data_IF_422559266896
#
_entry.id   IF_422559266896
#
_cell.length_a   1.000
_cell.length_b   1.000
_cell.length_c   1.000
_cell.angle_alpha   90.00
_cell.angle_beta   90.00
_cell.angle_gamma   90.00
#
_symmetry.space_group_name_H-M   'P 1'
#
loop_
_entity.id
_entity.type
_entity.pdbx_description
1 polymer ?
#
# COMPACT_ATOMS: atom_id res chain seq x y z
N UNK A 1 20.95 -19.61 -12.29
CA UNK A 1 19.28 -19.87 -11.48
C UNK A 1 18.88 -21.34 -12.00
N UNK A 2 18.48 -21.84 -10.71
CA UNK A 2 18.05 -23.32 -11.13
C UNK A 2 16.54 -23.84 -11.25
N UNK A 3 16.06 -24.23 -12.39
CA UNK A 3 14.88 -23.98 -12.65
C UNK A 3 13.96 -25.37 -11.48
N UNK A 4 13.01 -24.61 -11.14
CA UNK A 4 12.21 -25.76 -10.25
C UNK A 4 10.53 -25.78 -11.26
N UNK A 5 9.82 -27.02 -11.23
CA UNK A 5 9.04 -27.66 -12.02
C UNK A 5 8.26 -27.41 -11.13
N UNK A 6 6.77 -27.15 -11.60
CA UNK A 6 5.58 -27.11 -10.89
C UNK A 6 4.42 -27.97 -11.94
N UNK A 7 4.13 -29.31 -11.56
CA UNK A 7 3.10 -29.37 -12.16
C UNK A 7 1.29 -29.34 -11.80
N UNK A 8 0.60 -29.18 -12.42
CA UNK A 8 -1.12 -28.77 -12.20
C UNK A 8 -1.81 -29.41 -13.07
N UNK A 9 -2.40 -30.10 -12.91
CA UNK A 9 -3.54 -30.62 -14.05
C UNK A 9 -4.11 -29.56 -15.20
N UNK A 10 -4.12 -28.44 -14.09
CA UNK A 10 -5.11 -27.07 -15.09
C UNK A 10 -3.78 -26.09 -15.09
N UNK A 11 -3.49 -25.23 -15.66
CA UNK A 11 -3.01 -24.24 -15.36
C UNK A 11 -3.83 -22.99 -16.19
N UNK A 12 -3.90 -22.01 -15.19
CA UNK A 12 -4.54 -20.91 -14.89
C UNK A 12 -4.34 -19.30 -14.69
N UNK A 13 -4.95 -18.48 -15.58
CA UNK A 13 -4.43 -17.29 -15.13
C UNK A 13 -4.00 -17.13 -13.52
N UNK A 14 -4.44 -17.24 -12.65
CA UNK A 14 -4.82 -17.40 -11.44
C UNK A 14 -3.50 -18.00 -10.55
N UNK A 15 -3.49 -18.98 -11.03
CA UNK A 15 -1.63 -19.96 -11.00
C UNK A 15 -0.52 -19.89 -11.26
N UNK A 16 -0.77 -18.95 -12.43
CA UNK A 16 0.52 -18.58 -13.08
C UNK A 16 0.82 -17.11 -12.24
N UNK A 17 0.12 -16.44 -12.32
CA UNK A 17 0.21 -15.27 -11.54
C UNK A 17 0.65 -15.48 -9.90
N UNK A 18 0.00 -16.23 -9.21
CA UNK A 18 0.67 -16.73 -8.00
C UNK A 18 2.01 -17.08 -8.05
N UNK A 19 2.27 -18.29 -8.74
CA UNK A 19 3.36 -18.76 -9.01
C UNK A 19 4.71 -17.52 -9.27
N UNK A 20 4.35 -16.88 -10.49
CA UNK A 20 5.20 -15.60 -10.58
C UNK A 20 5.29 -14.72 -9.36
N UNK A 21 4.48 -14.55 -8.49
CA UNK A 21 4.78 -13.71 -7.28
C UNK A 21 5.27 -14.36 -6.13
N UNK A 22 5.32 -15.80 -6.28
CA UNK A 22 6.11 -16.28 -4.67
C UNK A 22 7.61 -16.40 -5.13
N UNK A 23 8.02 -17.43 -6.68
CA UNK A 23 8.78 -17.61 -6.94
C UNK A 23 10.08 -16.60 -7.62
N UNK A 24 9.25 -15.89 -9.11
CA UNK A 24 10.39 -14.77 -9.86
C UNK A 24 10.07 -13.67 -8.57
N UNK A 25 8.96 -12.49 -7.90
CA UNK A 25 9.45 -11.60 -7.99
C UNK A 25 9.89 -12.10 -6.52
N UNK A 26 9.44 -12.99 -5.68
CA UNK A 26 9.41 -12.97 -3.94
C UNK A 26 11.36 -13.81 -4.27
N UNK A 27 11.38 -14.59 -4.17
CA UNK A 27 12.05 -15.71 -4.24
C UNK A 27 13.54 -15.86 -4.95
N UNK A 28 13.17 -14.99 -6.34
CA UNK A 28 14.09 -15.18 -7.02
C UNK A 28 14.72 -16.59 -8.21
N UNK A 29 13.78 -17.74 -7.70
CA UNK A 29 14.05 -18.71 -8.76
C UNK A 29 13.00 -18.98 -9.55
N UNK A 30 13.83 -19.21 -10.88
CA UNK A 30 13.30 -19.57 -12.28
C UNK A 30 11.93 -20.67 -11.97
N UNK A 31 10.93 -20.92 -12.43
CA UNK A 31 9.75 -22.11 -12.31
C UNK A 31 9.47 -22.21 -13.98
N UNK A 32 8.99 -23.28 -14.25
CA UNK A 32 8.72 -23.49 -15.16
C UNK A 32 7.22 -24.52 -14.76
N UNK A 33 6.13 -24.14 -15.43
CA UNK A 33 4.95 -25.00 -14.96
C UNK A 33 3.85 -25.87 -16.01
N UNK A 34 3.62 -27.51 -15.66
CA UNK A 34 3.47 -28.24 -16.89
C UNK A 34 2.50 -29.04 -16.33
N UNK A 35 1.25 -29.49 -17.15
CA UNK A 35 0.20 -30.51 -16.74
C UNK A 35 0.77 -31.69 -17.76
N UNK A 36 2.01 -31.60 -18.43
CA UNK A 36 2.33 -33.22 -18.92
C UNK A 36 3.01 -33.99 -17.62
N UNK A 37 2.08 -35.17 -16.95
CA UNK A 37 2.60 -36.01 -15.85
C UNK A 37 3.66 -36.60 -16.02
N UNK A 38 4.43 -37.01 -17.48
CA UNK A 38 5.24 -38.24 -17.95
C UNK A 38 6.49 -36.97 -17.94
N UNK A 39 6.22 -35.78 -18.51
CA UNK A 39 7.62 -34.93 -18.72
C UNK A 39 7.72 -34.83 -17.39
N UNK A 40 6.35 -34.41 -16.16
CA UNK A 40 6.76 -34.48 -14.68
C UNK A 40 7.52 -35.53 -14.24
N UNK A 41 7.15 -36.77 -14.09
CA UNK A 41 7.56 -37.76 -13.55
C UNK A 41 9.05 -37.92 -13.78
N UNK A 42 9.23 -37.46 -14.90
CA UNK A 42 10.96 -38.24 -15.44
C UNK A 42 12.17 -37.04 -15.46
N UNK A 43 11.14 -35.69 -15.11
CA UNK A 43 12.37 -34.55 -14.90
C UNK A 43 13.15 -35.21 -13.72
N UNK A 44 13.78 -34.54 -13.56
CA UNK A 44 15.33 -34.95 -12.52
C UNK A 44 15.79 -33.76 -11.21
N UNK A 45 14.17 -32.26 -12.14
CA UNK A 45 14.75 -31.22 -11.19
C UNK A 45 13.82 -30.89 -10.03
N UNK A 46 13.78 -30.05 -8.79
CA UNK A 46 13.03 -29.59 -7.82
C UNK A 46 11.59 -29.24 -8.40
N UNK A 47 10.48 -30.48 -7.58
CA UNK A 47 9.28 -31.17 -8.31
C UNK A 47 8.42 -30.22 -7.16
N UNK A 48 7.19 -29.17 -7.22
CA UNK A 48 6.54 -29.48 -6.95
C UNK A 48 4.95 -29.77 -7.24
N UNK A 49 4.42 -30.26 -7.06
CA UNK A 49 2.68 -31.14 -7.42
C UNK A 49 1.66 -30.32 -6.57
N UNK A 50 0.93 -29.32 -7.77
CA UNK A 50 -0.15 -28.72 -7.26
C UNK A 50 -1.75 -30.07 -7.31
N UNK A 51 -1.63 -30.81 -7.09
CA UNK A 51 -2.99 -31.48 -6.68
C UNK A 51 -3.38 -32.18 -5.16
N UNK A 52 -4.60 -32.64 -5.40
CA UNK A 52 -5.53 -33.04 -3.92
C UNK A 52 -4.68 -34.60 -3.58
N UNK A 53 -3.50 -35.00 -4.60
CA UNK A 53 -2.56 -36.18 -4.16
C UNK A 53 -1.62 -36.39 -4.87
N UNK A 54 -0.76 -37.64 -4.41
CA UNK A 54 0.77 -37.10 -5.06
C UNK A 54 1.18 -37.49 -5.95
N UNK A 55 1.89 -37.60 -7.09
CA UNK A 55 2.39 -38.51 -8.47
C UNK A 55 3.38 -39.22 -7.60
N UNK A 56 4.53 -38.34 -7.28
CA UNK A 56 5.70 -39.16 -6.67
C UNK A 56 5.98 -39.09 -5.28
N UNK A 57 7.43 -39.03 -4.89
CA UNK A 57 7.71 -38.48 -3.63
C UNK A 57 8.34 -36.61 -3.58
N UNK A 58 7.73 -36.02 -4.26
CA UNK A 58 8.04 -34.11 -4.77
C UNK A 58 7.19 -33.98 -3.10
N UNK A 59 7.68 -32.23 -3.32
CA UNK A 59 6.71 -31.41 -2.63
C UNK A 59 5.11 -31.43 -2.67
N UNK A 60 4.16 -31.49 -2.27
CA UNK A 60 3.17 -31.52 -2.71
C UNK A 60 2.19 -30.68 -1.88
N UNK A 61 1.47 -29.81 -2.17
CA UNK A 61 0.52 -28.83 -2.31
C UNK A 61 -1.07 -29.23 -2.51
N UNK A 62 -1.71 -29.38 -1.48
CA UNK A 62 -2.85 -29.45 -2.36
C UNK A 62 -3.86 -28.60 -2.37
N UNK A 63 -4.53 -28.26 -3.07
CA UNK A 63 -5.03 -27.38 -3.50
C UNK A 63 -6.89 -27.29 -3.08
N UNK A 64 -7.40 -26.11 -2.66
CA UNK A 64 -8.20 -25.62 -2.06
C UNK A 64 -9.61 -25.62 -3.19
N UNK A 65 -8.88 -25.02 -4.88
CA UNK A 65 -9.78 -24.88 -6.01
C UNK A 65 -9.70 -23.47 -6.35
N UNK A 66 -9.81 -22.69 -5.28
CA UNK A 66 -10.06 -21.11 -6.13
C UNK A 66 -9.04 -20.96 -7.04
N UNK A 67 -7.80 -20.94 -7.45
CA UNK A 67 -6.88 -20.86 -8.79
C UNK A 67 -7.46 -21.48 -9.69
N UNK A 68 -8.49 -22.51 -9.83
CA UNK A 68 -8.67 -22.73 -10.99
C UNK A 68 -10.49 -22.50 -10.99
N UNK A 69 -11.14 -21.40 -10.91
CA UNK A 69 -12.47 -21.01 -10.64
C UNK A 69 -12.28 -19.55 -11.28
N UNK A 70 -13.05 -19.21 -12.30
CA UNK A 70 -13.42 -18.35 -13.28
C UNK A 70 -14.38 -17.09 -12.36
N UNK A 71 -15.29 -17.94 -11.64
CA UNK A 71 -16.32 -16.99 -11.03
C UNK A 71 -15.29 -16.07 -9.95
N UNK A 72 -16.05 -15.14 -9.19
CA UNK A 72 -16.08 -14.82 -7.91
C UNK A 72 -17.25 -15.61 -7.44
N UNK A 73 -16.17 -16.10 -5.98
CA UNK A 73 -17.96 -16.71 -5.25
C UNK A 73 -17.49 -16.34 -4.12
N UNK A 74 -18.35 -16.28 -2.96
CA UNK A 74 -18.43 -16.09 -1.59
C UNK A 74 -16.80 -17.09 -1.20
N UNK A 75 -16.53 -16.83 -0.13
CA UNK A 75 -15.65 -17.69 0.17
C UNK A 75 -15.32 -17.49 2.09
N UNK A 76 -15.20 -18.08 2.60
CA UNK A 76 -15.02 -18.16 3.86
C UNK A 76 -14.23 -19.16 4.27
N UNK A 77 -12.87 -19.34 4.15
CA UNK A 77 -11.64 -19.61 4.75
C UNK A 77 -11.41 -20.16 5.90
N UNK A 78 -11.34 -21.01 6.42
CA UNK A 78 -11.04 -21.43 8.12
C UNK A 78 -9.47 -20.69 8.34
N UNK A 79 -9.23 -20.57 9.27
CA UNK A 79 -8.15 -20.00 10.06
C UNK A 79 -7.86 -20.81 10.61
N UNK A 80 -6.50 -21.35 10.50
CA UNK A 80 -5.54 -22.16 12.01
C UNK A 80 -4.17 -21.56 12.16
N UNK A 81 -3.71 -22.09 12.75
CA UNK A 81 -2.32 -21.98 13.17
C UNK A 81 -0.96 -23.04 12.55
N UNK A 82 -0.28 -22.26 12.40
CA UNK A 82 0.97 -23.23 11.62
C UNK A 82 2.32 -22.44 11.75
N UNK A 83 2.90 -22.89 13.09
CA UNK A 83 4.67 -22.64 13.38
C UNK A 83 4.16 -21.13 13.94
N UNK A 84 3.18 -20.60 14.45
CA UNK A 84 2.62 -19.50 15.38
C UNK A 84 2.17 -18.38 14.23
N UNK A 85 1.64 -18.82 12.83
CA UNK A 85 1.64 -18.06 11.61
C UNK A 85 0.11 -18.32 11.96
N UNK A 86 -0.85 -17.59 11.55
CA UNK A 86 -2.33 -17.71 10.97
C UNK A 86 -2.26 -17.91 9.28
N UNK A 87 -2.53 -19.08 9.37
CA UNK A 87 -2.78 -19.59 7.67
C UNK A 87 -4.38 -19.79 7.16
N UNK A 88 -4.56 -19.54 6.20
CA UNK A 88 -6.07 -19.32 5.50
C UNK A 88 -6.10 -20.65 4.21
N UNK A 89 -7.25 -21.57 4.34
CA UNK A 89 -7.40 -22.41 3.01
C UNK A 89 -6.66 -23.66 3.75
N UNK A 90 -7.19 -24.04 5.02
CA UNK A 90 -6.30 -25.47 5.24
C UNK A 90 -6.47 -26.47 4.75
N UNK A 91 -5.28 -27.58 4.36
CA UNK A 91 -5.34 -28.86 3.44
C UNK A 91 -6.51 -29.96 3.69
N UNK A 92 -6.86 -30.65 3.02
CA UNK A 92 -8.13 -31.50 3.56
C UNK A 92 -7.03 -32.88 3.47
N UNK A 93 -5.90 -32.92 3.00
CA UNK A 93 -5.19 -34.35 2.88
C UNK A 93 -4.11 -34.56 3.36
N UNK A 94 -2.67 -35.46 2.78
CA UNK A 94 -1.64 -35.68 3.47
C UNK A 94 -0.66 -34.46 2.26
N UNK A 95 -0.56 -33.36 2.19
CA UNK A 95 0.35 -32.57 2.13
C UNK A 95 1.06 -32.17 2.32
N UNK A 96 2.62 -31.36 2.36
CA UNK A 96 3.67 -30.82 2.66
C UNK A 96 3.36 -29.62 3.31
N UNK A 97 2.10 -29.03 3.09
CA UNK A 97 1.96 -27.70 4.32
C UNK A 97 0.54 -27.87 4.63
N UNK A 98 0.09 -27.24 5.56
CA UNK A 98 -1.37 -27.66 6.18
C UNK A 98 -2.24 -26.74 5.53
N UNK A 99 -1.80 -26.11 4.65
CA UNK A 99 -2.51 -25.23 4.05
C UNK A 99 -2.24 -24.98 2.19
N UNK A 100 -3.43 -24.49 1.79
CA UNK A 100 -3.21 -24.05 0.33
C UNK A 100 -2.54 -22.57 0.25
N UNK A 101 -0.93 -22.61 0.54
CA UNK A 101 -0.60 -21.63 0.36
C UNK A 101 -0.47 -20.61 -1.28
N UNK A 102 -1.12 -21.11 -2.41
CA UNK A 102 -0.95 -20.63 -3.54
C UNK A 102 -1.94 -20.05 -3.50
N UNK A 103 -3.37 -20.42 -3.19
CA UNK A 103 -4.82 -19.90 -2.62
C UNK A 103 -4.63 -18.64 -1.75
N UNK A 104 -3.83 -19.04 -0.64
CA UNK A 104 -4.11 -18.42 0.53
C UNK A 104 -3.05 -16.49 0.22
N UNK A 105 -2.67 -17.03 -1.11
CA UNK A 105 -1.54 -15.88 -1.45
C UNK A 105 -2.17 -14.74 -2.43
N UNK A 106 -3.03 -15.80 -3.28
CA UNK A 106 -3.72 -15.42 -4.44
C UNK A 106 -5.19 -14.39 -4.00
N UNK A 107 -5.38 -14.98 -2.94
CA UNK A 107 -7.07 -14.24 -2.06
C UNK A 107 -6.51 -13.12 -1.34
N UNK A 108 -5.25 -12.94 -0.59
CA UNK A 108 -4.44 -12.36 -0.40
C UNK A 108 -4.07 -10.99 -1.14
N UNK A 109 -3.52 -10.97 -2.31
CA UNK A 109 -2.94 -9.88 -2.89
C UNK A 109 -4.04 -9.51 -4.34
N UNK A 110 -5.21 -10.50 -4.67
CA UNK A 110 -5.96 -10.03 -5.55
C UNK A 110 -7.31 -9.05 -4.58
N UNK A 111 -6.84 -9.18 -3.12
CA UNK A 111 -8.17 -8.38 -2.33
C UNK A 111 -9.62 -8.64 -2.84
N UNK A 112 -9.39 -10.19 -2.63
CA UNK A 112 -10.81 -11.30 -3.57
C UNK A 112 -12.03 -10.51 -2.63
N UNK A 113 -12.01 -10.81 -0.94
CA UNK A 113 -12.80 -10.08 -0.56
C UNK A 113 -13.64 -8.65 -0.99
N UNK A 114 -12.75 -7.85 -1.45
CA UNK A 114 -13.58 -6.66 -2.16
C UNK A 114 -14.17 -6.53 -3.07
N UNK A 115 -13.81 -7.61 -3.76
CA UNK A 115 -15.04 -7.69 -5.10
C UNK A 115 -16.71 -8.61 -4.33
N UNK A 116 -16.67 -8.92 -3.32
CA UNK A 116 -17.72 -9.23 -2.84
C UNK A 116 -18.64 -8.04 -2.35
N UNK A 117 -19.84 -8.64 -1.61
CA UNK A 117 -20.66 -7.46 -1.15
C UNK A 117 -20.18 -7.08 0.15
N UNK A 118 -20.27 -6.04 0.67
CA UNK A 118 -19.74 -5.50 1.65
C UNK A 118 -20.20 -4.36 2.67
N UNK A 119 -20.46 -3.97 3.61
CA UNK A 119 -20.77 -2.53 4.30
C UNK A 119 -19.96 -1.74 4.33
N UNK A 120 -19.67 -0.69 2.99
CA UNK A 120 -18.50 0.71 3.09
C UNK A 120 -18.96 1.40 4.40
N UNK A 121 -17.46 2.25 4.58
CA UNK A 121 -17.34 3.13 5.38
C UNK A 121 -18.08 3.72 5.23
N UNK A 122 -18.41 5.10 6.25
CA UNK A 122 -18.68 6.23 5.66
C UNK A 122 -18.20 7.17 4.30
N UNK A 123 -17.07 6.68 4.27
CA UNK A 123 -16.27 7.04 2.35
C UNK A 123 -16.47 6.76 1.42
N UNK A 124 -17.36 5.56 1.74
CA UNK A 124 -17.22 4.03 0.07
C UNK A 124 -16.15 3.31 0.18
N UNK A 125 -15.20 3.18 1.21
CA UNK A 125 -14.32 2.15 1.32
C UNK A 125 -14.80 1.06 2.06
N UNK A 126 -13.49 -0.21 1.80
CA UNK A 126 -13.96 -1.16 2.21
C UNK A 126 -13.10 -1.40 3.33
N UNK A 127 -13.40 -1.19 4.55
CA UNK A 127 -13.14 -1.16 6.32
C UNK A 127 -12.83 -2.53 6.69
N UNK A 128 -11.71 -1.80 7.32
CA UNK A 128 -10.08 -3.24 8.15
C UNK A 128 -11.41 -4.00 8.48
N UNK A 129 -12.30 -3.47 9.39
CA UNK A 129 -12.95 -4.33 10.24
C UNK A 129 -13.86 -5.68 9.37
N UNK A 130 -14.00 -5.28 8.11
CA UNK A 130 -14.55 -6.71 7.22
C UNK A 130 -13.42 -7.60 6.82
N UNK A 131 -12.50 -7.47 6.72
CA UNK A 131 -11.03 -7.90 6.51
C UNK A 131 -10.92 -9.29 7.25
N UNK A 132 -10.60 -10.44 6.71
CA UNK A 132 -10.16 -11.60 7.49
C UNK A 132 -9.10 -11.31 8.07
N UNK A 133 -7.90 -10.30 7.54
CA UNK A 133 -6.70 -9.75 8.18
C UNK A 133 -7.53 -9.06 9.64
N UNK A 134 -8.18 -8.43 9.95
CA UNK A 134 -8.91 -8.29 11.37
C UNK A 134 -9.28 -8.69 11.98
N UNK A 135 -10.77 -9.85 11.63
CA UNK A 135 -11.62 -10.54 12.12
C UNK A 135 -10.36 -11.66 13.03
N UNK A 136 -9.30 -11.96 11.96
CA UNK A 136 -8.47 -13.03 12.60
C UNK A 136 -7.16 -12.83 13.28
N UNK A 137 -7.42 -11.25 13.65
CA UNK A 137 -6.26 -10.84 14.44
C UNK A 137 -4.51 -10.66 13.74
N UNK A 138 -4.53 -10.60 12.49
CA UNK A 138 -3.19 -10.47 12.60
C UNK A 138 -2.94 -9.51 11.07
N UNK A 139 -3.80 -8.25 10.85
CA UNK A 139 -3.35 -7.12 10.42
C UNK A 139 -2.04 -6.46 10.43
N UNK A 140 -1.08 -6.46 11.35
CA UNK A 140 -0.45 -6.02 11.53
C UNK A 140 1.12 -6.83 11.77
N UNK A 141 0.63 -7.94 10.68
CA UNK A 141 1.37 -8.93 10.82
C UNK A 141 1.74 -9.07 8.83
N UNK A 142 2.74 -9.38 8.48
CA UNK A 142 3.48 -9.37 7.36
C UNK A 142 3.31 -10.91 6.67
N UNK A 143 1.95 -11.26 6.74
CA UNK A 143 1.36 -13.04 7.28
C UNK A 143 1.84 -13.41 5.67
N UNK A 144 1.81 -12.68 4.34
CA UNK A 144 1.66 -13.40 3.48
C UNK A 144 3.37 -13.28 2.95
N UNK A 145 4.56 -12.49 3.20
CA UNK A 145 5.81 -12.83 3.35
C UNK A 145 6.32 -13.69 4.47
N UNK A 146 5.65 -14.09 5.49
CA UNK A 146 5.75 -15.10 6.37
C UNK A 146 5.87 -16.47 5.86
N UNK A 147 4.36 -16.49 5.35
CA UNK A 147 3.95 -17.99 4.54
C UNK A 147 4.96 -18.23 3.38
N UNK A 148 5.72 -17.19 2.84
CA UNK A 148 6.60 -17.33 1.54
C UNK A 148 7.95 -17.91 2.39
N UNK A 149 8.56 -17.17 3.50
CA UNK A 149 9.42 -17.72 4.39
C UNK A 149 9.45 -18.99 4.64
N UNK A 150 8.34 -19.57 5.46
CA UNK A 150 8.11 -20.43 6.19
C UNK A 150 7.74 -21.74 5.02
N UNK A 151 7.32 -21.65 3.61
CA UNK A 151 7.26 -22.44 2.35
C UNK A 151 8.33 -22.54 2.47
N UNK A 152 9.05 -21.38 2.06
CA UNK A 152 10.59 -21.66 1.36
C UNK A 152 11.90 -22.69 2.27
N UNK A 153 11.51 -22.70 3.64
CA UNK A 153 12.06 -23.34 4.69
C UNK A 153 12.30 -24.90 3.99
N UNK A 154 10.04 -25.07 4.19
CA UNK A 154 9.94 -26.53 4.52
C UNK A 154 10.25 -27.34 2.91
N UNK A 155 10.45 -26.06 1.67
CA UNK A 155 10.48 -26.55 0.21
C UNK A 155 12.38 -27.25 0.37
N UNK A 156 13.35 -25.93 1.08
CA UNK A 156 14.68 -26.37 1.35
C UNK A 156 15.09 -27.51 1.77
N UNK A 157 14.03 -27.96 2.84
CA UNK A 157 14.21 -29.12 3.84
C UNK A 157 13.84 -30.58 2.82
N UNK A 158 13.29 -30.47 1.65
CA UNK A 158 13.64 -31.55 0.48
C UNK A 158 14.36 -31.28 -0.66
N UNK A 159 14.73 -29.90 -1.01
CA UNK A 159 15.59 -29.54 -2.19
C UNK A 159 16.36 -28.63 -1.08
N UNK A 160 17.70 -29.11 -0.69
CA UNK A 160 18.64 -28.47 0.28
C UNK A 160 19.79 -27.51 -0.85
N UNK A 161 19.38 -27.46 -2.28
CA UNK A 161 20.02 -27.08 -3.09
C UNK A 161 19.33 -25.65 -4.06
N UNK A 162 18.14 -25.46 -3.28
CA UNK A 162 17.51 -24.60 -3.73
C UNK A 162 18.02 -23.19 -3.36
N UNK A 163 18.29 -21.81 -3.97
CA UNK A 163 18.76 -20.91 -3.40
C UNK A 163 17.52 -19.95 -3.58
N UNK A 164 17.02 -18.85 -2.41
CA UNK A 164 16.70 -18.18 -3.04
C UNK A 164 17.42 -16.59 -2.54
N UNK A 165 16.87 -15.68 -3.73
CA UNK A 165 17.62 -13.99 -3.86
C UNK A 165 17.27 -13.52 -2.55
N UNK A 166 18.47 -12.84 -1.81
CA UNK A 166 18.97 -11.81 -0.81
C UNK A 166 17.88 -11.22 -1.62
N UNK A 167 16.58 -10.66 -0.40
CA UNK A 167 16.13 -9.13 -0.03
C UNK A 167 16.66 -8.00 0.97
N UNK A 168 16.44 -6.92 0.34
CA UNK A 168 16.75 -6.26 1.61
C UNK A 168 15.83 -5.30 2.09
N UNK A 169 15.49 -4.81 3.70
CA UNK A 169 15.02 -4.22 3.78
C UNK A 169 15.30 -3.07 3.39
N UNK A 170 13.83 -1.92 2.89
CA UNK A 170 13.66 -0.68 2.48
C UNK A 170 12.81 -0.03 2.99
N UNK A 171 12.95 1.52 3.19
CA UNK A 171 11.93 2.55 3.57
C UNK A 171 11.68 3.50 2.82
N UNK A 172 10.63 3.63 2.14
CA UNK A 172 9.92 4.55 1.58
C UNK A 172 9.27 5.82 2.06
N UNK A 173 9.65 7.01 2.78
CA UNK A 173 9.21 8.03 3.31
C UNK A 173 7.71 8.53 2.21
N UNK A 174 6.87 8.92 2.37
CA UNK A 174 5.58 9.45 1.39
C UNK A 174 4.92 10.75 2.38
N UNK A 175 4.60 11.76 1.27
CA UNK A 175 4.08 12.78 1.63
C UNK A 175 2.84 13.20 0.61
N UNK A 176 1.56 13.36 1.63
CA UNK A 176 0.18 13.82 0.83
C UNK A 176 0.60 15.18 1.12
N UNK A 177 -0.26 16.07 -0.19
CA UNK A 177 -0.37 17.59 -0.21
C UNK A 177 -1.80 18.04 -0.40
N UNK A 178 -2.63 17.92 0.87
CA UNK A 178 -4.02 18.38 0.55
C UNK A 178 -4.45 19.47 0.25
N UNK A 179 -4.06 20.10 1.51
CA UNK A 179 -3.89 21.35 2.13
C UNK A 179 -2.68 21.97 2.21
N UNK A 180 -1.92 22.76 1.49
CA UNK A 180 -0.49 23.60 1.29
C UNK A 180 -0.31 24.58 2.40
N UNK A 181 -1.43 25.24 2.28
CA UNK A 181 -1.76 26.58 3.15
C UNK A 181 -2.71 26.26 4.26
N UNK A 182 -2.79 27.12 5.28
CA UNK A 182 -3.44 26.65 6.37
C UNK A 182 -4.77 28.44 5.76
N UNK A 183 -3.63 29.68 5.71
CA UNK A 183 -4.91 30.71 5.08
C UNK A 183 -4.35 31.39 4.01
N UNK A 184 -2.61 31.40 3.48
CA UNK A 184 -3.03 32.40 2.41
C UNK A 184 -3.39 31.32 0.98
N UNK A 185 -3.49 32.39 -0.10
CA UNK A 185 -4.19 31.85 -1.13
C UNK A 185 -5.03 30.72 -1.35
N UNK A 186 -6.32 30.88 -0.46
CA UNK A 186 -7.45 30.51 -0.51
C UNK A 186 -8.61 31.17 -1.00
N UNK A 187 -8.51 32.48 -0.81
CA UNK A 187 -8.65 33.28 -1.75
C UNK A 187 -10.08 33.99 -0.29
N UNK A 188 -10.51 35.57 -0.51
CA UNK A 188 -11.14 36.11 -0.03
C UNK A 188 -12.41 36.08 1.07
N UNK A 189 -13.01 35.04 0.50
CA UNK A 189 -14.43 34.41 0.73
C UNK A 189 -13.91 33.46 2.06
N UNK A 190 -12.99 32.72 1.90
CA UNK A 190 -12.77 31.22 2.14
C UNK A 190 -11.81 31.98 3.63
N UNK A 191 -10.80 33.13 3.32
CA UNK A 191 -10.47 33.57 4.88
C UNK A 191 -11.55 34.56 5.75
N UNK A 192 -12.64 35.12 5.30
CA UNK A 192 -13.50 36.13 6.14
C UNK A 192 -14.39 35.17 6.94
N UNK A 193 -14.68 33.83 6.10
CA UNK A 193 -15.79 32.83 6.27
C UNK A 193 -15.58 32.05 7.54
N UNK A 194 -13.99 31.78 7.44
CA UNK A 194 -12.97 31.57 8.46
C UNK A 194 -12.54 31.87 9.72
N UNK A 195 -12.85 33.46 9.71
CA UNK A 195 -12.36 34.07 10.35
C UNK A 195 -13.17 34.50 11.50
N UNK A 196 -15.08 34.90 10.74
CA UNK A 196 -16.19 34.28 11.24
C UNK A 196 -16.56 33.24 11.89
N UNK A 197 -16.05 32.16 11.57
CA UNK A 197 -16.35 30.98 12.43
C UNK A 197 -15.59 31.01 13.55
N UNK A 198 -14.02 31.38 13.55
CA UNK A 198 -13.23 31.38 14.28
C UNK A 198 -13.62 32.43 15.82
N UNK A 199 -14.75 33.57 15.48
CA UNK A 199 -15.23 34.21 16.23
C UNK A 199 -16.28 33.35 16.97
N UNK A 200 -17.64 33.00 15.75
CA UNK A 200 -18.24 31.67 16.68
C UNK A 200 -17.51 30.99 17.78
N UNK A 201 -16.81 30.30 17.50
CA UNK A 201 -15.93 29.60 17.96
C UNK A 201 -15.31 29.76 19.17
N UNK A 202 -15.42 31.24 19.50
CA UNK A 202 -14.37 31.82 20.48
C UNK A 202 -13.17 31.68 20.54
N UNK A 203 -12.22 30.94 18.93
CA UNK A 203 -11.39 30.51 18.68
C UNK A 203 -9.99 31.98 18.59
N UNK A 204 -9.90 32.62 19.25
CA UNK A 204 -8.69 33.91 19.06
C UNK A 204 -7.91 33.79 19.04
N UNK A 205 -6.62 32.82 19.27
CA UNK A 205 -5.47 32.73 18.67
C UNK A 205 -5.47 31.90 17.26
N UNK A 206 -6.38 31.30 16.86
CA UNK A 206 -6.63 31.07 15.21
C UNK A 206 -6.93 32.46 14.53
N UNK A 207 -7.63 33.16 15.03
CA UNK A 207 -8.04 34.28 14.55
C UNK A 207 -7.06 35.14 14.10
N UNK A 208 -6.14 35.81 15.31
CA UNK A 208 -4.94 36.32 15.13
C UNK A 208 -4.14 35.57 14.63
N UNK A 209 -3.85 34.84 15.02
CA UNK A 209 -2.60 33.79 13.30
C UNK A 209 -3.00 33.93 12.41
N UNK A 210 -4.18 33.79 11.88
CA UNK A 210 -4.76 33.95 10.38
C UNK A 210 -4.67 35.50 10.24
N UNK A 211 -4.68 36.49 11.00
CA UNK A 211 -4.46 37.89 10.82
C UNK A 211 -2.88 38.40 10.50
N UNK A 212 -1.94 37.41 11.70
CA UNK A 212 -0.77 38.22 11.31
C UNK A 212 0.00 37.26 9.79
N UNK A 213 -0.20 35.70 9.48
CA UNK A 213 -0.07 35.15 8.58
C UNK A 213 -0.48 36.33 7.11
N UNK A 214 -1.76 36.17 7.30
CA UNK A 214 -1.96 37.29 6.49
C UNK A 214 -1.55 38.66 5.82
N UNK A 215 -1.56 38.98 6.87
CA UNK A 215 -0.41 40.55 6.85
C UNK A 215 1.20 40.39 6.60
N UNK A 216 1.58 38.81 6.70
CA UNK A 216 2.79 38.74 6.14
C UNK A 216 3.65 38.90 7.50
N UNK A 217 3.35 38.81 8.65
CA UNK A 217 3.97 39.19 9.92
C UNK A 217 4.48 38.03 10.23
N UNK A 218 3.89 36.45 9.95
CA UNK A 218 4.09 35.05 10.00
C UNK A 218 4.11 34.40 9.18
N UNK A 219 4.70 32.92 8.70
CA UNK A 219 4.57 32.12 8.11
C UNK A 219 3.50 31.59 8.03
N UNK A 220 2.51 31.02 6.97
CA UNK A 220 1.51 29.89 7.24
C UNK A 220 2.20 28.67 7.78
N UNK A 221 1.32 28.20 8.96
CA UNK A 221 1.59 26.94 9.40
C UNK A 221 1.58 25.75 8.72
N UNK A 222 0.56 25.87 7.95
CA UNK A 222 1.00 24.55 6.58
C UNK A 222 1.85 24.32 5.65
N UNK A 223 2.64 25.81 5.32
CA UNK A 223 3.76 25.92 4.09
C UNK A 223 4.93 25.50 5.08
N UNK A 224 5.07 23.97 5.18
CA UNK A 224 6.07 22.94 5.93
C UNK A 224 6.95 22.47 5.02
N UNK A 225 7.26 22.97 3.74
CA UNK A 225 8.03 22.21 2.43
C UNK A 225 9.67 22.61 2.81
N UNK A 226 10.15 23.89 3.71
CA UNK A 226 11.43 23.64 3.69
C UNK A 226 12.15 22.73 5.30
N UNK A 227 11.01 22.58 6.26
CA UNK A 227 11.20 20.89 6.91
C UNK A 227 11.27 19.89 6.27
N UNK A 228 10.48 19.95 5.26
CA UNK A 228 10.66 18.87 4.49
C UNK A 228 11.69 18.11 3.80
N UNK A 229 11.93 19.50 3.04
CA UNK A 229 13.62 19.43 2.19
C UNK A 229 14.75 19.00 3.18
N UNK A 230 14.78 19.82 4.31
CA UNK A 230 15.59 19.41 4.98
C UNK A 230 15.75 17.75 6.02
N UNK A 231 14.64 17.50 5.82
CA UNK A 231 14.60 15.93 6.53
C UNK A 231 14.53 14.94 5.84
N UNK A 232 14.83 15.61 4.22
CA UNK A 232 14.92 14.81 2.86
C UNK A 232 16.22 14.85 2.07
N UNK A 233 17.29 14.98 2.30
CA UNK A 233 18.47 15.38 1.53
C UNK A 233 18.64 14.11 0.75
N UNK A 234 18.40 13.44 0.79
CA UNK A 234 18.71 11.83 -0.46
C UNK A 234 17.72 12.04 -1.65
N UNK A 235 16.78 12.55 -1.54
CA UNK A 235 16.18 12.60 -2.35
C UNK A 235 14.93 11.23 -2.42
N UNK A 236 15.26 10.43 -1.54
CA UNK A 236 14.13 9.17 -1.15
C UNK A 236 12.52 9.33 -1.16
N UNK A 237 12.08 10.86 -1.03
CA UNK A 237 10.95 11.20 -0.81
C UNK A 237 9.65 11.06 -1.92
N UNK A 238 8.90 10.74 -1.68
CA UNK A 238 7.83 10.88 -2.81
C UNK A 238 6.45 12.01 -2.44
N UNK A 239 6.24 12.93 -2.99
CA UNK A 239 5.62 13.68 -3.12
C UNK A 239 4.20 13.26 -3.44
N UNK A 240 2.66 13.19 -2.84
CA UNK A 240 1.90 13.21 -3.93
C UNK A 240 1.14 14.78 -3.36
N UNK A 241 0.29 14.94 -5.35
CA UNK A 241 -0.50 16.53 -5.18
C UNK A 241 -1.98 16.40 -5.37
N UNK A 242 -2.85 17.28 -4.53
CA UNK A 242 -4.18 16.96 -4.83
C UNK A 242 -4.18 17.86 -6.15
N UNK A 243 -4.65 18.02 -7.02
CA UNK A 243 -4.86 17.82 -8.55
C UNK A 243 -5.77 18.09 -8.68
N UNK A 244 -7.47 18.40 -7.51
CA UNK A 244 -8.72 18.55 -7.62
C UNK A 244 -9.19 19.91 -7.95
N UNK A 245 -10.10 19.84 -8.52
CA UNK A 245 -11.37 21.07 -8.00
C UNK A 245 -12.07 21.32 -6.80
N UNK A 246 -12.14 22.50 -6.18
CA UNK A 246 -12.92 22.54 -4.84
C UNK A 246 -13.58 21.71 -4.53
N UNK A 247 -13.88 21.04 -3.61
CA UNK A 247 -15.17 20.30 -3.29
C UNK A 247 -15.60 19.94 -1.69
N UNK A 248 -16.21 18.94 -1.84
CA UNK A 248 -16.76 18.60 0.02
C UNK A 248 -15.57 17.99 0.54
N UNK A 249 -15.02 17.14 -0.34
CA UNK A 249 -13.81 16.53 0.90
C UNK A 249 -12.22 17.15 0.51
N UNK A 250 -12.25 17.96 -0.92
CA UNK A 250 -10.75 18.17 -1.94
C UNK A 250 -10.90 19.78 -1.54
N UNK A 251 -10.00 20.31 -0.24
CA UNK A 251 -10.14 21.52 0.32
C UNK A 251 -8.78 22.50 -0.31
N UNK A 252 -8.14 21.82 -0.75
CA UNK A 252 -6.85 22.31 -1.78
C UNK A 252 -6.78 23.65 -2.21
N UNK A 253 -5.70 24.23 -2.74
CA UNK A 253 -5.71 25.17 -3.42
C UNK A 253 -6.08 25.00 -4.90
N UNK A 254 -6.60 25.23 -6.08
CA UNK A 254 -6.71 25.28 -7.36
C UNK A 254 -5.70 25.11 -8.05
N UNK A 255 -5.57 23.66 -8.47
CA UNK A 255 -4.30 23.53 -9.41
C UNK A 255 -3.46 24.73 -10.51
N UNK A 256 -4.08 25.67 -10.97
CA UNK A 256 -4.09 26.55 -11.82
C UNK A 256 -3.50 27.98 -11.42
N UNK A 257 -3.42 28.05 -9.77
CA UNK A 257 -2.78 28.91 -8.96
C UNK A 257 -1.78 29.14 -9.16
N UNK A 258 -0.70 30.66 -9.31
CA UNK A 258 0.77 30.13 -9.13
C UNK A 258 1.44 29.90 -7.99
N UNK A 259 0.91 30.18 -7.29
CA UNK A 259 1.16 29.66 -5.73
C UNK A 259 0.81 28.13 -5.57
N UNK A 260 0.35 27.42 -6.86
CA UNK A 260 0.67 25.84 -6.43
C UNK A 260 1.46 25.04 -7.37
N UNK A 261 1.70 25.99 -8.80
CA UNK A 261 2.63 26.17 -9.72
C UNK A 261 4.18 25.89 -8.81
N UNK A 262 3.99 27.14 -7.99
CA UNK A 262 5.36 27.09 -7.48
C UNK A 262 5.92 26.50 -6.80
N UNK A 263 4.65 25.63 -6.09
CA UNK A 263 5.23 24.80 -4.98
C UNK A 263 5.32 23.48 -5.58
N UNK A 264 4.51 23.27 -6.68
CA UNK A 264 5.14 21.33 -7.59
C UNK A 264 6.38 21.46 -7.85
N UNK A 265 6.81 23.43 -8.32
CA UNK A 265 8.21 22.82 -9.02
C UNK A 265 9.23 23.23 -7.81
N UNK A 266 9.22 23.98 -6.85
CA UNK A 266 9.87 23.90 -5.63
C UNK A 266 10.21 22.25 -5.19
N UNK A 267 8.96 21.04 -4.89
CA UNK A 267 9.03 20.22 -4.16
C UNK A 267 9.88 19.22 -5.44
N UNK A 268 9.73 19.32 -6.11
CA UNK A 268 10.25 18.53 -7.62
C UNK A 268 11.60 18.82 -7.81
N UNK A 269 12.18 20.03 -7.14
CA UNK A 269 13.53 19.71 -6.66
C UNK A 269 14.50 19.05 -5.74
N UNK A 270 13.54 18.21 -4.75
CA UNK A 270 14.03 17.12 -4.05
C UNK A 270 13.27 16.05 -3.81
N UNK A 271 12.14 16.21 -4.45
CA UNK A 271 11.30 14.96 -4.29
C UNK A 271 10.65 14.16 -5.22
N UNK A 272 10.19 12.99 -5.57
CA UNK A 272 9.55 12.56 -6.80
C UNK A 272 7.84 13.00 -6.51
N UNK A 273 7.34 13.10 -7.67
CA UNK A 273 6.47 13.66 -7.81
C UNK A 273 5.36 12.64 -7.89
N UNK A 274 4.13 12.42 -7.19
CA UNK A 274 2.96 11.59 -7.52
C UNK A 274 1.71 12.44 -7.85
N UNK A 275 0.83 11.65 -8.00
CA UNK A 275 -0.67 12.60 -8.33
C UNK A 275 -1.20 12.12 -6.95
N UNK A 276 -2.01 12.48 -6.96
CA UNK A 276 -3.18 12.39 -5.34
C UNK A 276 -4.64 12.79 -6.46
N UNK A 277 -5.00 11.85 -6.90
CA UNK A 277 -6.42 12.14 -7.73
C UNK A 277 -7.65 12.11 -6.49
N UNK A 278 -8.69 13.31 -6.88
CA UNK A 278 -9.85 13.59 -6.22
C UNK A 278 -10.60 12.79 -5.82
N UNK A 279 -11.02 12.95 -4.47
CA UNK A 279 -12.20 12.15 -3.76
C UNK A 279 -13.16 11.13 -4.93
N UNK A 280 -13.33 11.76 -6.25
CA UNK A 280 -14.44 11.61 -7.01
C UNK A 280 -13.98 11.22 -8.24
N UNK A 281 -12.70 11.16 -8.20
CA UNK A 281 -11.73 10.89 -9.68
C UNK A 281 -12.33 9.25 -9.71
N UNK A 282 -12.19 8.67 -8.76
CA UNK A 282 -11.75 6.61 -8.78
C UNK A 282 -12.53 5.96 -9.55
N UNK A 283 -13.78 6.60 -10.04
CA UNK A 283 -14.71 5.80 -11.25
C UNK A 283 -14.59 6.52 -12.38
N UNK A 284 -14.04 7.77 -12.52
CA UNK A 284 -14.62 9.03 -13.44
C UNK A 284 -12.59 8.90 -14.12
N UNK A 285 -13.04 8.65 -15.57
CA UNK A 285 -11.33 8.54 -16.67
C UNK A 285 -11.25 9.95 -16.55
N UNK A 286 -12.55 10.42 -16.66
CA UNK A 286 -11.95 11.91 -17.69
C UNK A 286 -11.66 12.81 -16.53
N UNK A 287 -12.11 12.66 -14.88
CA UNK A 287 -11.59 13.33 -14.12
C UNK A 287 -9.90 12.74 -13.72
N UNK A 288 -9.77 12.17 -13.47
CA UNK A 288 -8.96 11.49 -13.08
C UNK A 288 -7.25 11.85 -14.21
N UNK A 289 -8.07 11.86 -15.94
CA UNK A 289 -6.95 12.39 -16.84
C UNK A 289 -6.65 14.13 -17.04
N UNK A 290 -7.79 15.21 -16.61
CA UNK A 290 -8.14 16.15 -16.50
C UNK A 290 -6.72 16.72 -15.26
N UNK A 291 -6.67 15.47 -14.08
CA UNK A 291 -6.45 15.76 -12.89
C UNK A 291 -4.57 15.68 -13.52
N UNK A 292 -4.03 14.09 -13.76
CA UNK A 292 -2.77 13.77 -14.19
C UNK A 292 -2.55 14.78 -15.22
N UNK A 293 -2.90 15.23 -16.18
CA UNK A 293 -2.45 15.93 -17.13
C UNK A 293 -2.12 17.79 -16.44
N UNK A 294 -3.20 17.82 -15.54
CA UNK A 294 -2.54 19.33 -15.08
C UNK A 294 -1.23 19.16 -14.40
N UNK A 295 -1.24 17.93 -13.37
CA UNK A 295 0.46 17.52 -13.03
C UNK A 295 1.42 17.35 -13.62
N UNK A 296 1.03 17.02 -14.90
CA UNK A 296 2.25 16.37 -15.60
C UNK A 296 2.38 17.86 -16.33
N UNK A 297 1.08 18.52 -16.90
CA UNK A 297 1.88 19.86 -17.60
C UNK A 297 3.00 21.21 -16.31
N UNK A 298 2.73 21.22 -14.69
CA UNK A 298 3.07 21.98 -13.90
C UNK A 298 4.32 21.43 -13.78
N UNK A 299 4.98 20.11 -13.72
CA UNK A 299 5.97 19.28 -12.99
C UNK A 299 6.71 19.08 -14.89
N UNK A 300 6.80 19.36 -15.61
CA UNK A 300 7.21 19.79 -17.06
C UNK A 300 7.83 18.15 -17.19
N UNK A 301 6.78 16.72 -16.82
CA UNK A 301 7.25 15.57 -17.50
C UNK A 301 6.02 14.54 -16.78
N UNK A 302 6.77 13.21 -17.35
CA UNK A 302 5.40 12.33 -17.05
C UNK A 302 5.05 12.08 -15.54
N UNK A 303 3.93 11.91 -15.20
CA UNK A 303 3.52 11.48 -13.16
C UNK A 303 3.15 9.79 -13.86
N UNK A 304 3.79 9.03 -12.87
CA UNK A 304 3.59 7.59 -12.99
C UNK A 304 3.23 6.55 -11.82
N UNK A 305 3.13 7.56 -10.54
CA UNK A 305 3.06 7.42 -9.81
C UNK A 305 1.51 7.93 -9.20
N UNK A 306 0.73 7.36 -8.02
CA UNK A 306 -0.52 7.40 -7.64
C UNK A 306 -0.84 7.17 -6.39
N UNK A 307 -1.87 8.09 -5.60
CA UNK A 307 -1.87 7.90 -4.18
C UNK A 307 -3.90 8.18 -4.25
N UNK A 308 -4.44 7.60 -4.11
CA UNK A 308 -6.39 8.06 -4.11
C UNK A 308 -6.17 8.84 -2.73
N UNK A 309 -6.80 9.84 -2.91
CA UNK A 309 -7.06 11.03 -1.88
C UNK A 309 -8.02 10.25 -0.92
N UNK A 310 -7.98 10.11 0.20
CA UNK A 310 -9.02 8.96 1.23
C UNK A 310 -8.36 7.24 1.02
N UNK A 311 -7.48 6.97 0.09
CA UNK A 311 -7.32 5.70 -0.15
C UNK A 311 -8.25 5.44 -0.26
N UNK A 312 -9.13 5.75 -1.02
CA UNK A 312 -10.53 5.47 -1.49
C UNK A 312 -10.64 4.71 -3.40
N UNK A 313 -10.20 3.24 -2.56
CA UNK A 313 -9.86 2.46 -3.28
C UNK A 313 -11.01 1.63 -4.15
N UNK A 314 -11.39 1.42 -5.30
CA UNK A 314 -13.14 0.98 -5.98
C UNK A 314 -12.34 -0.45 -6.49
N UNK A 315 -12.49 -1.34 -6.39
CA UNK A 315 -11.99 -2.91 -6.89
C UNK A 315 -13.22 -3.13 -8.26
N UNK A 316 -12.88 -3.58 -9.28
CA UNK A 316 -11.35 -2.98 -10.59
C UNK A 316 -11.34 -1.78 -10.80
N UNK A 317 -12.55 -0.89 -10.75
CA UNK A 317 -12.62 0.43 -11.60
C UNK A 317 -11.32 1.48 -10.96
N UNK A 318 -11.20 1.69 -10.32
CA UNK A 318 -9.82 2.28 -10.16
C UNK A 318 -8.64 2.13 -10.36
N UNK A 319 -7.98 0.86 -10.48
CA UNK A 319 -6.50 0.29 -10.77
C UNK A 319 -6.84 0.12 -12.32
N UNK A 320 -8.11 -0.14 -12.99
CA UNK A 320 -7.93 -0.31 -14.78
C UNK A 320 -7.79 1.21 -15.15
N UNK A 321 -8.57 2.31 -13.96
CA UNK A 321 -8.62 4.08 -15.05
C UNK A 321 -6.71 3.97 -14.54
N UNK A 322 -6.22 3.60 -13.36
CA UNK A 322 -4.78 3.95 -13.50
C UNK A 322 -4.28 3.62 -14.49
N UNK A 323 -3.88 2.04 -14.99
CA UNK A 323 -3.33 1.39 -15.94
C UNK A 323 -3.94 1.93 -16.96
N UNK A 324 -5.01 2.14 -17.84
CA UNK A 324 -5.27 2.60 -19.13
C UNK A 324 -4.74 4.70 -19.10
N UNK A 325 -4.24 4.91 -18.14
CA UNK A 325 -3.71 6.33 -18.21
C UNK A 325 -2.24 5.95 -18.27
N UNK A 326 -2.07 5.28 -18.07
CA UNK A 326 0.09 4.69 -18.15
C UNK A 326 0.54 5.20 -16.66
N UNK A 327 -0.11 4.95 -15.55
CA UNK A 327 -0.08 5.12 -14.04
C UNK A 327 0.71 3.81 -13.95
N UNK A 328 2.54 3.63 -13.74
CA UNK A 328 2.87 2.40 -13.48
C UNK A 328 2.74 2.19 -11.78
N UNK A 329 2.69 2.79 -10.75
CA UNK A 329 2.70 2.76 -9.67
C UNK A 329 1.55 3.13 -8.60
N UNK A 330 0.61 2.05 -7.75
CA UNK A 330 -0.31 2.84 -7.04
C UNK A 330 0.36 2.44 -5.68
N UNK A 331 0.30 3.82 -4.50
CA UNK A 331 0.38 3.71 -3.45
C UNK A 331 -0.57 3.91 -1.95
N UNK A 332 -2.07 3.28 -2.51
CA UNK A 332 -2.87 3.60 -2.07
C UNK A 332 -3.21 2.63 -1.12
N UNK A 333 -2.63 1.31 -1.00
CA UNK A 333 -2.92 -0.16 -0.80
C UNK A 333 -2.64 -0.40 0.81
N UNK A 334 -3.72 0.39 1.69
CA UNK A 334 -3.60 0.28 3.32
C UNK A 334 -4.97 0.55 3.50
N UNK A 335 -5.19 0.81 5.00
CA UNK A 335 -6.30 1.26 5.61
C UNK A 335 -6.04 2.33 6.40
N UNK A 336 -7.07 3.41 6.47
CA UNK A 336 -6.96 4.67 6.91
C UNK A 336 -7.07 4.72 8.22
N UNK A 337 -8.02 3.54 8.69
CA UNK A 337 -8.37 3.29 10.32
C UNK A 337 -7.44 2.60 11.05
N UNK A 338 -6.96 1.84 10.44
CA UNK A 338 -5.80 0.96 11.16
C UNK A 338 -4.36 1.05 10.26
N UNK A 339 -3.30 1.07 11.21
CA UNK A 339 -2.32 0.61 10.36
C UNK A 339 -2.12 -1.12 10.61
N UNK A 340 -0.99 -1.35 9.36
CA UNK A 340 -0.70 -2.97 8.46
C UNK A 340 -0.88 -3.32 7.58
N UNK A 341 -1.01 -4.50 7.11
CA UNK A 341 -0.86 -4.97 6.21
C UNK A 341 -2.27 -5.92 4.95
N UNK A 342 -2.26 -4.40 4.47
CA UNK A 342 -4.05 -4.41 3.61
C UNK A 342 -3.90 -5.63 2.96
N UNK A 343 -3.10 -5.82 2.09
CA UNK A 343 -2.74 -7.27 0.95
C UNK A 343 -2.07 -7.86 1.90
N UNK A 344 -1.60 -8.02 3.18
CA UNK A 344 -1.03 -8.71 3.85
C UNK A 344 0.65 -9.12 3.58
N UNK A 345 0.90 -8.19 2.89
CA UNK A 345 1.99 -7.73 2.60
C UNK A 345 2.83 -6.54 2.56
N UNK A 346 4.17 -6.40 2.52
CA UNK A 346 4.72 -5.35 2.52
C UNK A 346 5.48 -5.38 0.74
N UNK A 347 5.34 -6.49 0.54
CA UNK A 347 6.54 -6.69 -0.82
C UNK A 347 5.32 -6.19 -2.00
N UNK A 348 6.02 -4.99 -3.12
CA UNK A 348 5.02 -4.67 -4.14
C UNK A 348 4.56 -6.00 -4.93
N UNK A 349 3.88 -5.76 -5.89
CA UNK A 349 2.92 -6.89 -6.30
C UNK A 349 2.33 -6.16 -7.44
N UNK A 350 2.18 -6.61 -8.40
CA UNK A 350 0.84 -6.10 -9.92
C UNK A 350 -0.31 -6.59 -9.27
N UNK A 351 -1.00 -5.75 -10.01
CA UNK A 351 -2.58 -5.50 -9.88
C UNK A 351 -2.93 -7.24 -10.51
N UNK A 352 -4.23 -7.71 -10.58
CA UNK A 352 -4.87 -8.88 -10.95
C UNK A 352 -6.19 -8.01 -11.19
N UNK A 353 -6.75 -8.03 -12.28
CA UNK A 353 -8.47 -8.12 -11.98
C UNK A 353 -8.81 -9.18 -12.34
N UNK A 354 -9.95 -9.70 -11.03
CA UNK A 354 -10.76 -10.84 -11.23
C UNK A 354 -11.79 -10.74 -11.89
N UNK A 355 -11.96 -9.83 -12.84
CA UNK A 355 -13.11 -9.30 -13.60
C UNK A 355 -12.69 -10.14 -14.68
N UNK A 356 -11.45 -9.48 -15.24
CA UNK A 356 -10.99 -9.99 -16.32
C UNK A 356 -10.14 -11.00 -16.55
N UNK A 357 -9.90 -11.81 -15.22
CA UNK A 357 -8.58 -12.97 -14.98
C UNK A 357 -7.90 -12.78 -15.98
N UNK A 358 -6.91 -11.42 -15.23
CA UNK A 358 -6.11 -10.80 -16.08
C UNK A 358 -5.21 -9.66 -15.17
N UNK A 359 -3.62 -10.24 -15.07
CA UNK A 359 -2.69 -9.30 -14.38
C UNK A 359 -2.40 -7.85 -15.37
N UNK A 360 -2.91 -7.09 -14.57
CA UNK A 360 -1.97 -5.87 -15.30
C UNK A 360 -0.52 -5.66 -14.80
N UNK A 361 -0.09 -4.33 -15.74
CA UNK A 361 1.27 -3.48 -15.24
C UNK A 361 1.30 -3.04 -14.36
N UNK A 362 0.14 -2.01 -13.73
CA UNK A 362 -0.15 -1.23 -12.53
C UNK A 362 0.66 -2.22 -11.22
N UNK A 363 1.61 -1.54 -10.76
CA UNK A 363 2.58 -2.24 -9.42
C UNK A 363 1.60 -1.52 -8.33
N UNK A 364 1.21 -2.74 -7.47
CA UNK A 364 0.73 -1.54 -6.38
C UNK A 364 1.68 -2.08 -5.52
N UNK A 365 2.07 -0.46 -4.44
CA UNK A 365 3.22 -0.56 -3.36
C UNK A 365 2.16 -0.74 -2.30
N UNK A 366 1.98 -1.18 -1.60
CA UNK A 366 1.78 -1.21 -0.08
C UNK A 366 1.97 -0.49 1.30
N UNK A 367 1.25 -0.02 1.52
CA UNK A 367 1.81 1.18 2.83
C UNK A 367 1.47 0.70 4.39
N UNK A 368 2.11 0.40 5.61
CA UNK A 368 1.68 -0.18 6.72
C UNK A 368 1.05 1.58 7.36
N UNK A 369 1.67 2.48 7.79
CA UNK A 369 1.14 3.56 8.77
C UNK A 369 0.59 4.89 8.26
N UNK A 370 0.08 5.71 8.48
CA UNK A 370 0.11 6.80 8.35
C UNK A 370 -0.72 8.28 9.30
N UNK A 371 0.15 9.17 9.73
CA UNK A 371 -0.04 10.06 10.73
C UNK A 371 -1.34 10.88 11.00
N UNK A 372 -2.32 10.83 10.19
CA UNK A 372 -3.85 10.38 10.13
C UNK A 372 -4.56 9.24 11.11
N UNK A 373 -3.87 7.81 10.84
CA UNK A 373 -4.16 6.97 11.16
C UNK A 373 -3.94 7.22 12.93
N UNK A 374 -2.54 7.15 13.21
CA UNK A 374 -1.99 7.57 14.12
C UNK A 374 -2.64 8.29 15.47
N UNK A 375 -3.06 9.50 15.05
CA UNK A 375 -3.41 10.68 15.58
C UNK A 375 -4.76 10.54 15.96
N UNK A 376 -5.84 10.40 14.21
CA UNK A 376 -7.20 10.89 14.34
C UNK A 376 -7.75 9.82 14.61
N UNK A 377 -7.39 8.66 14.33
CA UNK A 377 -8.43 7.49 14.07
C UNK A 377 -7.99 6.50 15.66
N UNK A 378 -6.59 5.88 15.76
CA UNK A 378 -6.52 5.82 17.10
C UNK A 378 -6.33 6.56 18.36
N UNK A 379 -5.68 7.54 18.24
CA UNK A 379 -6.22 9.06 18.92
C UNK A 379 -4.46 8.96 20.01
N UNK A 380 -3.46 8.52 19.29
CA UNK A 380 -2.74 8.04 20.24
C UNK A 380 -1.56 9.37 20.58
N UNK A 381 -0.91 9.62 21.57
CA UNK A 381 -0.39 10.62 21.86
C UNK A 381 1.08 10.27 20.96
N UNK A 382 2.07 11.34 21.17
CA UNK A 382 3.35 10.94 20.13
C UNK A 382 4.16 9.74 20.13
N UNK A 383 4.04 10.12 22.10
CA UNK A 383 5.08 8.25 22.34
C UNK A 383 4.26 7.09 22.04
N UNK A 384 3.04 6.84 22.15
CA UNK A 384 2.55 5.64 21.89
C UNK A 384 2.48 5.17 20.25
N UNK A 385 2.18 6.78 19.36
CA UNK A 385 2.70 6.37 17.67
C UNK A 385 4.21 5.87 17.56
N UNK A 386 4.85 6.38 18.58
CA UNK A 386 6.04 5.76 18.31
C UNK A 386 6.47 3.99 18.48
N UNK A 387 5.66 3.87 19.57
CA UNK A 387 5.96 2.23 19.90
C UNK A 387 4.96 1.52 18.64
N UNK A 388 4.09 2.01 18.25
CA UNK A 388 3.21 1.60 16.94
C UNK A 388 3.85 1.55 15.94
N UNK A 389 4.80 2.62 15.55
CA UNK A 389 5.61 2.06 14.66
C UNK A 389 6.76 1.82 14.58
N UNK A 390 7.66 1.57 15.36
CA UNK A 390 8.71 0.88 16.11
C UNK A 390 8.05 -0.46 15.63
N UNK A 391 7.32 -1.20 16.05
CA UNK A 391 6.25 -2.31 16.38
C UNK A 391 6.35 -3.24 14.35
N UNK A 392 5.68 -1.92 13.85
CA UNK A 392 5.37 -2.01 12.45
C UNK A 392 6.86 -2.48 11.64
N UNK A 393 7.63 -1.34 11.72
CA UNK A 393 9.42 -1.43 11.39
C UNK A 393 9.99 -2.22 11.22
N UNK A 394 9.95 -2.90 12.78
CA UNK A 394 10.37 -4.38 12.57
C UNK A 394 9.88 -5.57 12.51
N UNK A 395 8.44 -5.56 12.81
CA UNK A 395 7.36 -6.21 11.35
C UNK A 395 8.45 -6.88 9.94
N UNK A 396 8.60 -5.20 9.21
CA UNK A 396 8.55 -5.53 7.91
C UNK A 396 10.54 -5.68 7.76
N UNK A 397 11.40 -4.93 8.80
CA UNK A 397 12.74 -5.68 8.68
C UNK A 397 12.94 -7.16 8.86
N UNK A 398 12.34 -7.92 9.98
CA UNK A 398 11.87 -9.23 10.01
C UNK A 398 11.71 -10.12 8.62
N UNK A 399 11.02 -9.33 7.58
CA UNK A 399 11.04 -10.33 6.69
C UNK A 399 11.62 -9.17 5.20
N UNK A 400 12.86 -8.28 5.66
CA UNK A 400 13.09 -7.73 4.92
C UNK A 400 12.44 -7.21 3.28
N UNK A 401 11.45 -6.79 3.91
CA UNK A 401 10.26 -6.04 3.18
C UNK A 401 10.32 -4.59 2.62
N UNK A 402 9.72 -3.54 2.28
CA UNK A 402 9.52 -1.86 1.98
C UNK A 402 8.55 -1.25 2.94
N UNK A 403 9.09 -1.11 4.14
CA UNK A 403 8.25 0.27 4.75
C UNK A 403 7.89 1.10 4.03
N UNK A 404 6.50 1.85 4.35
CA UNK A 404 5.99 3.03 3.69
C UNK A 404 4.97 3.63 4.89
N UNK A 405 5.61 5.07 4.27
CA UNK A 405 4.59 5.66 6.00
C UNK A 405 4.03 7.16 4.88
N UNK A 406 2.73 7.37 5.45
CA UNK A 406 2.21 8.55 5.04
C UNK A 406 2.09 9.24 5.73
N UNK A 407 2.56 10.80 5.12
CA UNK A 407 2.60 11.87 5.95
C UNK A 407 1.56 13.04 5.41
N UNK A 408 1.13 14.02 5.55
CA UNK A 408 0.62 15.26 5.48
C UNK A 408 1.18 16.14 6.03
N UNK A 409 1.40 17.30 4.74
CA UNK A 409 2.32 18.42 4.60
C UNK A 409 2.20 19.26 6.10
N UNK A 410 0.55 19.21 6.77
CA UNK A 410 0.45 20.21 7.99
C UNK A 410 0.94 19.24 9.28
N UNK A 411 1.31 18.19 8.94
CA UNK A 411 1.70 17.14 10.19
C UNK A 411 3.29 17.88 10.90
N UNK A 412 3.91 18.11 10.08
CA UNK A 412 5.33 18.85 10.45
C UNK A 412 5.17 20.55 10.17
N UNK A 413 4.03 20.67 10.81
CA UNK A 413 3.48 22.31 11.47
C UNK A 413 4.31 22.23 13.08
N UNK A 414 4.64 21.18 13.62
CA UNK A 414 4.58 20.57 14.95
C UNK A 414 3.63 21.67 15.78
N UNK A 415 2.54 22.37 15.51
CA UNK A 415 1.66 23.40 16.04
C UNK A 415 0.31 22.80 16.48
N UNK A 416 -0.50 23.59 17.49
CA UNK A 416 -1.95 23.41 17.31
C UNK A 416 -2.26 21.76 17.33
N UNK A 417 -3.07 20.99 17.02
CA UNK A 417 -3.06 19.82 16.68
C UNK A 417 -1.98 18.43 16.90
N UNK A 418 -0.94 19.17 15.80
CA UNK A 418 0.26 18.33 15.30
C UNK A 418 1.49 18.62 16.21
N UNK A 419 1.08 19.21 17.64
CA UNK A 419 2.33 19.77 18.55
C UNK A 419 2.50 18.24 19.17
N UNK A 420 4.51 18.05 18.41
CA UNK A 420 5.00 16.92 18.87
C UNK A 420 5.31 15.81 17.78
N UNK A 421 4.35 16.14 16.89
CA UNK A 421 4.11 15.03 15.75
C UNK A 421 5.35 15.00 14.74
N UNK A 422 5.93 16.64 14.48
CA UNK A 422 7.68 16.12 13.93
C UNK A 422 8.59 15.68 14.85
N UNK A 423 8.42 15.64 16.07
CA UNK A 423 9.46 14.89 16.48
C UNK A 423 9.31 13.14 16.29
N UNK A 424 7.81 12.74 16.15
CA UNK A 424 7.37 11.40 16.04
C UNK A 424 8.25 11.01 14.59
N UNK A 425 8.23 11.80 13.38
CA UNK A 425 8.41 11.38 12.07
C UNK A 425 9.99 11.61 12.12
N UNK A 426 10.84 12.49 12.82
CA UNK A 426 11.78 12.67 12.85
C UNK A 426 12.90 11.15 13.38
N UNK A 427 12.19 10.83 14.47
CA UNK A 427 12.37 9.78 15.10
C UNK A 427 12.53 7.90 14.23
N UNK A 428 11.54 8.27 13.54
CA UNK A 428 10.99 7.61 12.64
C UNK A 428 11.76 7.32 11.11
N UNK A 429 12.23 8.19 10.85
CA UNK A 429 13.49 8.49 9.80
C UNK A 429 15.22 8.10 10.26
N UNK A 430 15.49 8.22 11.84
CA UNK A 430 16.05 7.82 12.06
C UNK A 430 16.31 6.18 12.49
N UNK A 431 15.16 5.56 12.89
CA UNK A 431 14.95 3.84 13.55
C UNK A 431 15.08 3.23 12.15
N UNK A 432 14.39 3.73 11.13
CA UNK A 432 13.90 3.14 9.80
C UNK A 432 15.22 3.13 9.13
N UNK A 433 16.57 4.27 9.01
CA UNK A 433 17.27 4.29 8.08
C UNK A 433 18.50 3.28 9.10
N UNK A 434 18.40 3.47 10.39
CA UNK A 434 19.24 2.23 10.99
C UNK A 434 19.47 0.90 10.14
N UNK A 435 20.61 0.69 9.86
CA UNK A 435 20.87 -0.84 9.56
C UNK A 435 21.32 -1.59 10.73
N UNK A 436 20.54 -2.09 11.11
CA UNK A 436 20.59 -3.32 12.39
C UNK A 436 21.70 -4.32 12.00
N UNK A 437 22.76 -4.02 12.47
CA UNK A 437 23.72 -5.19 12.43
C UNK A 437 23.42 -6.10 13.42
N UNK A 438 22.88 -7.33 12.33
CA UNK A 438 22.31 -7.85 12.92
C UNK A 438 23.56 -9.31 13.50
#
# INVERSE_FOLDING_TARGET
>A
MKLLLIFSEHITPRLNYVIRFIFDQFLGIKTDITSDKDFFINSDLPKISYLSGRITNEFNISPDGILFEQEIKEKHPDMQMWNDLPVIFPANNPANLPFDIFAAIFFMLTRYEEYLPYTPDRYGRFPATESLNFKYSFLEKAVVDRWIHAFFVALKDKYPELISKERTYRFIPTVDVDIPYAYLHKGVFRCLGGAILSIIKLEFNKLNERLQVIAGKQPDPFYTFDRIREMHPDGELITFFLTADYGRYDKGIHPQKNAFKELVSKVSSFSQLGLHPSYNSGKRNNILKKELHALEHIAGGKIDRSRQHYLKLLFPETYNILSELGIGEDYSMGYASHPGFRAGTCTPFNFYDLLREQESTLKVIPFQLMDVTLKNYLGLSPGGAMDKIKNLAEEVRSVNGTLISIWHNDSFSDSGEWAGWLEVYQKLLVFAKEQVTL
#
